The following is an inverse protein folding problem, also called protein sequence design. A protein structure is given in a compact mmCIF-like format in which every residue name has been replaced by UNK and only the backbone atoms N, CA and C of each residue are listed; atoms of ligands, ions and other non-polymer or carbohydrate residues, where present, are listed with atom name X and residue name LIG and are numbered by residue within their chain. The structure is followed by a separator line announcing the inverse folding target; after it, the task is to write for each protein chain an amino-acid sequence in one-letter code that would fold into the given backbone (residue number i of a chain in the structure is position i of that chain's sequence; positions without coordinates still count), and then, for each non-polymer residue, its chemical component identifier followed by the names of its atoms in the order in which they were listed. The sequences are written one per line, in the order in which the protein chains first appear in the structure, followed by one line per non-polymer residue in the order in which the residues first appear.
data_IF_158281952862
#
_entry.id   IF_158281952862
#
_cell.length_a   1.000
_cell.length_b   1.000
_cell.length_c   1.000
_cell.angle_alpha   90.00
_cell.angle_beta   90.00
_cell.angle_gamma   90.00
#
_symmetry.space_group_name_H-M   'P 1'
#
loop_
_entity.id
_entity.type
_entity.pdbx_description
1 polymer ?
#
# COMPACT_ATOMS: atom_id res chain seq x y z
N UNK A 1 3.94 -9.64 12.98
CA UNK A 1 2.85 -8.60 11.99
C UNK A 1 2.14 -8.23 12.88
N UNK A 2 0.98 -9.18 13.50
CA UNK A 2 -0.08 -8.82 14.97
C UNK A 2 0.78 -8.47 15.82
N UNK A 3 1.68 -8.39 16.50
CA UNK A 3 2.66 -8.00 17.75
C UNK A 3 3.13 -6.12 16.85
N UNK A 4 3.34 -5.86 16.12
CA UNK A 4 4.15 -4.78 15.43
C UNK A 4 2.26 -3.93 15.51
N UNK A 5 1.65 -4.60 14.54
CA UNK A 5 0.17 -3.73 14.89
C UNK A 5 -0.30 -3.64 16.15
N UNK A 6 -0.57 -4.37 17.27
CA UNK A 6 -1.30 -4.13 18.31
C UNK A 6 -0.37 -3.09 19.29
N UNK A 7 0.96 -3.14 18.98
CA UNK A 7 2.10 -2.12 19.68
C UNK A 7 1.52 -0.70 19.32
N UNK A 8 1.81 -0.53 17.65
CA UNK A 8 1.06 0.54 17.07
C UNK A 8 -0.11 1.32 17.54
N UNK A 9 -1.36 0.30 17.43
CA UNK A 9 -2.64 0.38 17.41
C UNK A 9 -2.87 1.33 19.40
N UNK A 10 -2.13 0.24 20.32
CA UNK A 10 -2.29 0.65 21.55
C UNK A 10 -1.76 1.45 21.79
N UNK A 11 -1.10 2.34 21.38
CA UNK A 11 -0.72 3.51 21.33
C UNK A 11 -1.35 4.97 20.56
N UNK A 12 -2.53 4.68 20.03
CA UNK A 12 -3.49 5.21 19.31
C UNK A 12 -2.74 5.49 18.29
N UNK A 13 -1.78 5.49 17.40
CA UNK A 13 -0.73 5.86 16.02
C UNK A 13 -2.01 5.13 15.27
N UNK A 14 -2.37 5.47 13.58
CA UNK A 14 -3.22 5.11 12.86
C UNK A 14 -1.92 4.45 11.99
N UNK A 15 -2.30 3.08 11.82
CA UNK A 15 -1.62 2.09 11.13
C UNK A 15 -2.12 1.80 9.46
N UNK A 16 -0.70 2.21 8.84
CA UNK A 16 -0.81 1.92 7.31
C UNK A 16 0.41 0.71 7.15
N UNK A 17 -0.06 -0.15 6.77
CA UNK A 17 1.27 -1.46 6.03
C UNK A 17 1.29 -1.53 4.62
N UNK A 18 2.47 -1.11 3.98
CA UNK A 18 3.15 -1.19 2.72
C UNK A 18 2.75 -2.47 2.09
N UNK A 19 2.53 -3.14 1.03
CA UNK A 19 2.99 -4.30 0.34
C UNK A 19 4.60 -3.86 -0.33
N UNK A 20 5.50 -5.60 -0.18
CA UNK A 20 6.39 -5.21 -1.08
C UNK A 20 6.20 -5.49 -2.51
N UNK A 21 7.31 -4.76 -3.14
CA UNK A 21 7.25 -4.75 -4.63
C UNK A 21 7.78 -6.16 -5.31
N UNK A 22 7.84 -6.41 -6.54
CA UNK A 22 8.13 -7.72 -6.77
C UNK A 22 10.06 -7.29 -7.02
N UNK A 23 10.47 -8.01 -7.11
CA UNK A 23 11.96 -7.92 -7.12
C UNK A 23 12.80 -8.55 -8.00
N UNK A 24 14.06 -8.39 -8.50
CA UNK A 24 14.40 -9.32 -9.40
C UNK A 24 15.11 -10.77 -9.12
N UNK A 25 14.57 -11.45 -9.77
CA UNK A 25 14.48 -12.82 -9.25
C UNK A 25 13.53 -13.88 -9.29
N UNK A 26 13.00 -14.73 -9.47
CA UNK A 26 11.56 -16.02 -9.49
C UNK A 26 11.61 -16.05 -8.11
N UNK A 27 12.50 -16.34 -7.52
CA UNK A 27 12.48 -16.61 -6.33
C UNK A 27 12.05 -15.87 -5.54
N UNK A 28 12.77 -14.37 -5.39
CA UNK A 28 12.36 -13.19 -4.56
C UNK A 28 10.93 -12.54 -4.84
N UNK A 29 10.50 -12.91 -6.10
CA UNK A 29 9.05 -12.14 -6.49
C UNK A 29 8.42 -13.45 -5.52
N UNK A 30 8.72 -14.42 -5.70
CA UNK A 30 7.53 -15.80 -5.37
C UNK A 30 7.42 -15.31 -3.98
N UNK A 31 8.67 -15.37 -3.10
CA UNK A 31 8.67 -14.96 -1.66
C UNK A 31 7.65 -13.71 -1.10
N UNK A 32 8.07 -12.64 -2.33
CA UNK A 32 7.20 -11.31 -1.83
C UNK A 32 5.64 -11.36 -1.82
N UNK A 33 5.44 -12.31 -3.30
CA UNK A 33 3.86 -12.61 -2.86
C UNK A 33 3.59 -13.05 -2.09
N UNK A 34 3.98 -14.42 -1.72
CA UNK A 34 3.47 -14.78 -0.69
C UNK A 34 3.39 -13.79 0.59
N UNK A 35 4.44 -13.31 0.99
CA UNK A 35 4.76 -12.45 2.06
C UNK A 35 3.52 -11.63 2.16
N UNK A 36 3.14 -10.77 1.08
CA UNK A 36 2.14 -10.24 0.82
C UNK A 36 0.61 -10.52 0.82
N UNK A 37 0.72 -11.62 0.76
CA UNK A 37 -1.08 -12.20 1.12
C UNK A 37 -0.99 -12.51 2.10
N UNK A 38 -0.01 -12.85 3.46
CA UNK A 38 0.33 -13.27 4.31
C UNK A 38 -0.11 -11.66 5.85
N UNK A 39 0.64 -10.06 4.93
CA UNK A 39 0.42 -9.21 5.32
C UNK A 39 -1.00 -8.76 4.92
N UNK A 40 -1.64 -8.79 3.89
CA UNK A 40 -3.00 -8.52 3.89
C UNK A 40 -3.75 -8.88 4.63
N UNK A 41 -3.65 -10.54 4.75
CA UNK A 41 -4.67 -10.76 5.37
C UNK A 41 -4.40 -10.68 7.30
N UNK A 42 -3.42 -10.63 7.06
CA UNK A 42 -3.36 -9.93 8.61
C UNK A 42 -3.60 -8.38 9.28
N UNK A 43 -3.70 -7.60 8.10
CA UNK A 43 -3.96 -6.17 8.52
C UNK A 43 -5.49 -5.95 7.83
N UNK A 44 -5.75 -6.80 7.42
CA UNK A 44 -7.51 -7.18 7.44
C UNK A 44 -8.45 -7.53 8.45
N UNK A 45 -7.86 -8.63 9.37
CA UNK A 45 -8.00 -9.11 10.33
C UNK A 45 -7.68 -8.25 11.55
N UNK A 46 -6.45 -7.38 11.96
CA UNK A 46 -6.20 -6.29 12.47
C UNK A 46 -7.32 -4.65 12.44
N UNK A 47 -8.01 -4.78 11.26
CA UNK A 47 -9.06 -3.32 10.89
C UNK A 47 -7.89 -2.65 10.19
N UNK A 48 -6.75 -2.67 9.75
CA UNK A 48 -5.84 -1.59 9.43
C UNK A 48 -5.58 -1.86 7.79
N UNK A 49 -5.26 -0.60 7.58
CA UNK A 49 -5.07 -0.39 6.00
C UNK A 49 -3.99 -0.94 5.50
N UNK A 50 -4.28 -1.54 4.45
CA UNK A 50 -2.61 -2.50 3.45
C UNK A 50 -2.63 -1.80 2.15
N UNK A 51 -1.28 -1.61 2.06
CA UNK A 51 -1.27 -0.45 0.43
C UNK A 51 -1.26 -1.53 -0.73
N UNK A 52 -1.76 -1.88 -1.29
CA UNK A 52 -0.93 -3.20 -2.60
C UNK A 52 -0.52 -2.44 -3.27
N UNK A 53 0.69 -2.66 -3.77
CA UNK A 53 1.55 -1.74 -4.62
C UNK A 53 2.02 -2.68 -5.79
N UNK A 54 2.04 -3.80 -5.80
CA UNK A 54 2.00 -4.78 -6.76
C UNK A 54 2.17 -4.25 -8.19
N UNK A 55 1.59 -3.70 -8.62
CA UNK A 55 0.86 -3.53 -10.11
C UNK A 55 1.85 -2.31 -10.40
N UNK A 56 2.15 -2.04 -9.65
CA UNK A 56 2.96 -0.25 -9.82
C UNK A 56 4.32 -1.20 -10.08
N UNK A 57 4.45 -2.42 -10.06
CA UNK A 57 5.95 -2.71 -10.05
C UNK A 57 6.76 -3.79 -10.84
N UNK A 58 5.64 -4.29 -11.40
CA UNK A 58 5.48 -5.16 -12.49
C UNK A 58 5.11 -5.20 -13.90
N UNK A 59 5.45 -5.94 -14.43
CA UNK A 59 5.09 -5.57 -16.18
C UNK A 59 3.60 -6.02 -16.36
N UNK A 60 3.54 -6.60 -17.50
CA UNK A 60 2.28 -6.78 -18.35
C UNK A 60 1.94 -8.51 -18.09
N UNK A 61 2.79 -9.08 -17.98
CA UNK A 61 3.09 -10.24 -17.71
C UNK A 61 2.78 -10.66 -16.07
N UNK A 62 3.04 -9.57 -15.27
CA UNK A 62 2.85 -9.36 -13.71
C UNK A 62 4.51 -9.91 -12.98
N UNK A 63 5.59 -10.02 -14.12
CA UNK A 63 6.82 -10.10 -14.04
C UNK A 63 7.62 -8.86 -13.35
N UNK A 64 8.51 -9.37 -12.68
CA UNK A 64 9.67 -8.04 -12.61
C UNK A 64 10.07 -7.38 -13.36
N UNK A 65 9.94 -5.90 -13.18
CA UNK A 65 10.50 -4.92 -14.08
C UNK A 65 11.37 -4.11 -13.83
N UNK A 66 12.14 -3.94 -14.36
CA UNK A 66 13.06 -2.60 -13.43
C UNK A 66 12.57 -1.20 -14.24
N UNK A 67 11.72 -1.08 -14.87
CA UNK A 67 11.05 -0.49 -15.36
C UNK A 67 9.81 -0.04 -15.82
N UNK A 68 8.76 1.27 -15.68
CA UNK A 68 7.50 1.24 -16.23
C UNK A 68 6.88 2.62 -15.86
N UNK A 69 6.17 3.08 -15.76
CA UNK A 69 4.98 4.36 -15.84
C UNK A 69 5.40 4.94 -14.43
N UNK A 70 6.15 5.98 -14.27
CA UNK A 70 6.26 6.90 -12.95
C UNK A 70 5.11 7.42 -12.37
N UNK A 71 5.26 8.42 -11.49
CA UNK A 71 3.49 8.79 -10.93
C UNK A 71 3.30 10.06 -11.73
N UNK A 72 3.53 10.37 -13.14
CA UNK A 72 3.20 11.11 -14.15
C UNK A 72 2.61 10.43 -15.28
N UNK A 73 3.33 9.24 -15.27
CA UNK A 73 3.12 8.22 -16.66
C UNK A 73 4.30 8.08 -17.60
N UNK A 74 4.80 8.69 -16.94
CA UNK A 74 6.20 8.73 -17.99
C UNK A 74 6.83 7.30 -18.11
N UNK A 75 7.21 6.16 -18.70
CA UNK A 75 8.32 5.19 -18.41
C UNK A 75 9.90 5.52 -18.14
N UNK A 76 10.30 5.46 -16.84
CA UNK A 76 11.00 5.38 -16.19
C UNK A 76 12.08 4.28 -15.17
N UNK A 77 13.29 4.22 -15.25
CA UNK A 77 13.27 3.33 -14.54
C UNK A 77 13.01 3.37 -13.32
N UNK A 78 13.01 2.69 -12.44
CA UNK A 78 12.15 2.39 -11.09
C UNK A 78 12.54 1.62 -10.29
N UNK A 79 13.83 0.78 -10.54
CA UNK A 79 14.42 -0.31 -9.69
C UNK A 79 15.92 0.16 -9.95
N UNK A 80 16.35 -0.11 -8.95
CA UNK A 80 18.38 0.16 -9.12
C UNK A 80 18.75 -1.17 -9.88
N UNK A 81 20.08 -1.23 -10.10
CA UNK A 81 20.42 -2.24 -10.98
C UNK A 81 20.89 -3.37 -10.46
N UNK A 82 20.70 -3.79 -8.70
CA UNK A 82 20.42 -4.68 -8.34
C UNK A 82 18.90 -5.32 -8.35
N UNK A 83 17.99 -4.32 -8.65
CA UNK A 83 16.72 -5.06 -8.78
C UNK A 83 16.12 -4.70 -7.11
N UNK A 84 16.43 -4.27 -6.43
CA UNK A 84 16.15 -4.19 -5.06
C UNK A 84 15.72 -3.66 -4.42
N UNK A 85 16.19 -2.05 -4.75
CA UNK A 85 16.12 -0.91 -4.20
C UNK A 85 15.51 -0.13 -5.56
N UNK A 86 14.77 1.09 -4.96
CA UNK A 86 14.14 2.05 -5.73
C UNK A 86 14.90 3.19 -6.23
N UNK A 87 14.65 4.00 -7.33
CA UNK A 87 15.53 4.82 -7.72
C UNK A 87 14.57 5.99 -7.50
N UNK A 88 15.17 7.58 -7.18
CA UNK A 88 14.16 8.53 -6.85
C UNK A 88 13.14 8.60 -7.34
N UNK A 89 12.59 8.67 -9.17
CA UNK A 89 11.03 8.04 -9.37
C UNK A 89 10.79 6.53 -9.01
N UNK A 90 10.92 5.37 -8.71
CA UNK A 90 10.08 4.62 -8.02
C UNK A 90 10.08 4.48 -6.79
N UNK A 91 10.52 5.52 -5.99
CA UNK A 91 10.44 5.88 -4.76
C UNK A 91 9.18 7.05 -4.60
N UNK A 92 9.39 7.93 -5.46
CA UNK A 92 7.88 8.67 -5.73
C UNK A 92 6.78 8.40 -6.10
N UNK A 93 6.96 7.23 -7.07
CA UNK A 93 6.06 6.04 -7.09
C UNK A 93 5.15 5.84 -6.26
N UNK A 94 6.35 4.97 -5.49
CA UNK A 94 5.58 4.61 -3.86
C UNK A 94 5.08 5.42 -3.03
N UNK A 95 5.32 6.29 -2.78
CA UNK A 95 4.86 8.16 -2.15
C UNK A 95 3.33 7.78 -2.89
N UNK A 96 3.08 8.03 -3.85
CA UNK A 96 2.22 7.87 -4.20
C UNK A 96 0.80 7.27 -3.83
N UNK A 97 1.37 6.08 -3.82
CA UNK A 97 0.04 4.59 -3.47
C UNK A 97 0.14 4.93 -1.92
N UNK A 98 0.73 5.67 -1.07
CA UNK A 98 0.90 5.97 0.37
C UNK A 98 0.16 7.05 0.73
N UNK A 99 0.32 8.19 -0.23
CA UNK A 99 -0.45 9.78 0.04
C UNK A 99 -1.68 9.28 0.03
N UNK A 100 -2.09 8.88 -1.28
CA UNK A 100 -3.71 8.89 -1.46
C UNK A 100 -4.53 7.97 -0.13
N UNK A 101 -3.58 6.62 0.20
CA UNK A 101 -4.47 5.87 1.56
C UNK A 101 -4.20 7.19 2.47
N UNK A 102 -2.99 7.74 2.86
CA UNK A 102 -3.07 9.11 3.96
C UNK A 102 -4.42 10.30 3.63
N UNK A 103 -4.49 10.60 2.07
CA UNK A 103 -5.38 11.51 2.14
C UNK A 103 -7.04 10.97 2.27
N UNK A 104 -7.12 9.74 2.14
CA UNK A 104 -8.26 8.93 2.31
C UNK A 104 -8.72 9.16 3.92
N UNK A 105 -8.01 8.70 4.54
CA UNK A 105 -7.80 8.64 6.14
C UNK A 105 -7.87 9.94 6.65
N UNK A 106 -7.63 10.84 6.82
CA UNK A 106 -7.65 12.28 6.97
C UNK A 106 -9.28 12.90 6.43
N UNK A 107 -9.50 12.56 4.81
CA UNK A 107 -10.57 13.15 4.78
C UNK A 107 -11.85 12.80 5.22
N UNK A 108 -11.59 11.37 5.86
CA UNK A 108 -13.00 10.61 6.34
C UNK A 108 -12.75 10.89 7.81
N UNK A 109 -11.96 11.04 8.51
CA UNK A 109 -11.99 11.89 9.83
C UNK A 109 -12.50 13.34 10.00
N UNK A 110 -12.68 13.81 8.61
CA UNK A 110 -13.95 15.16 8.43
C UNK A 110 -15.31 15.20 8.29
N UNK A 111 -15.52 13.95 8.40
CA UNK A 111 -17.14 13.64 8.15
C UNK A 111 -17.56 13.05 9.51
N UNK A 112 -18.61 13.58 10.21
CA UNK A 112 -19.40 13.27 11.20
C UNK A 112 -21.14 12.57 10.03
N UNK A 113 -21.17 11.71 10.22
CA UNK A 113 -22.61 10.91 9.53
C UNK A 113 -23.11 11.17 10.27
N UNK A 114 -23.96 12.79 10.64
CA UNK A 114 -25.44 12.71 10.75
C UNK A 114 -26.57 11.98 10.44
N UNK A 115 -26.76 10.58 10.83
CA UNK A 115 -27.98 9.78 10.65
C UNK A 115 -29.37 10.68 10.81
N UNK A 116 -30.08 10.91 9.72
CA UNK A 116 -30.94 11.47 10.22
C UNK A 116 -32.12 11.11 10.93
N UNK A 117 -32.36 11.74 12.00
CA UNK A 117 -33.28 11.52 12.88
C UNK A 117 -34.87 11.53 12.29
N UNK A 118 -35.63 10.41 12.67
CA UNK A 118 -36.83 9.98 11.88
C UNK A 118 -38.46 11.20 13.00
N UNK A 119 -38.59 12.40 12.06
CA UNK A 119 -39.76 13.06 13.12
C UNK A 119 -40.97 12.31 12.60
N UNK A 120 -41.04 11.71 14.17
CA UNK A 120 -42.66 11.12 14.41
C UNK A 120 -43.60 12.33 14.08
N UNK A 121 -44.95 11.82 13.75
CA UNK A 121 -45.62 12.70 14.05
C UNK A 121 -46.62 12.78 14.70
N UNK A 122 -47.38 13.99 15.28
CA UNK A 122 -47.58 14.49 16.36
C UNK A 122 -48.85 14.50 16.16
#
# INVERSE_FOLDING_TARGET
IDATIAVLKSAGIPVIWVGLPSQRGTKATEDSSYLNELYRSRAEKAGIIYVDIWDGFVDEEGKFSPQGPDYLGQTRRLRTSDGVYFTRFGARKLALYVEREIERMVGNKGVPVALPVPVGPG
#
